data_IF_064484634152
#
_entry.id   IF_064484634152
#
_cell.length_a   1.000
_cell.length_b   1.000
_cell.length_c   1.000
_cell.angle_alpha   90.00
_cell.angle_beta   90.00
_cell.angle_gamma   90.00
#
_symmetry.space_group_name_H-M   'P 1'
#
loop_
_entity.id
_entity.type
_entity.pdbx_description
1 polymer ?
#
# COMPACT_ATOMS: atom_id res chain seq x y z
N UNK A 1 46.85 31.46 59.19
CA UNK A 1 46.55 30.20 58.35
C UNK A 1 47.11 29.90 57.23
N UNK A 2 48.06 29.01 57.02
CA UNK A 2 48.80 28.49 55.71
C UNK A 2 47.77 28.28 54.72
N UNK A 3 47.77 28.96 53.59
CA UNK A 3 48.02 28.03 52.16
C UNK A 3 48.95 28.76 51.22
N UNK A 4 49.92 27.70 50.36
CA UNK A 4 51.25 28.15 49.17
C UNK A 4 50.18 28.21 48.30
N UNK A 5 50.82 29.43 47.55
CA UNK A 5 50.43 29.25 45.68
C UNK A 5 52.08 29.27 45.64
N UNK A 6 51.66 26.97 45.00
CA UNK A 6 52.85 27.21 43.94
C UNK A 6 52.66 26.68 42.66
N UNK A 7 53.19 27.30 41.90
CA UNK A 7 53.38 27.18 40.20
C UNK A 7 52.67 26.03 39.54
N UNK A 8 52.17 25.69 38.25
CA UNK A 8 52.88 25.09 37.20
C UNK A 8 53.04 26.10 35.80
N UNK A 9 53.65 25.99 35.70
CA UNK A 9 54.01 26.65 33.93
C UNK A 9 53.76 25.59 32.85
N UNK A 10 53.31 26.17 31.88
CA UNK A 10 52.80 25.24 30.69
C UNK A 10 53.83 26.23 29.60
N UNK A 11 54.78 25.71 29.14
CA UNK A 11 56.15 26.23 27.93
C UNK A 11 54.69 26.03 26.69
N UNK A 12 55.35 26.95 25.33
CA UNK A 12 55.13 26.89 24.20
C UNK A 12 54.10 27.79 23.43
N UNK A 13 54.44 28.72 23.35
CA UNK A 13 54.18 29.57 22.15
C UNK A 13 54.87 30.83 22.00
N UNK A 14 55.72 30.34 21.43
CA UNK A 14 57.43 30.90 21.12
C UNK A 14 57.67 30.58 19.47
N UNK A 15 57.08 31.69 18.71
CA UNK A 15 57.13 31.25 17.22
C UNK A 15 56.37 32.35 16.22
N UNK A 16 56.79 33.63 16.10
CA UNK A 16 56.55 34.72 15.59
C UNK A 16 56.44 33.88 13.83
N UNK A 17 55.52 33.38 13.38
CA UNK A 17 55.33 33.46 11.67
C UNK A 17 54.20 33.92 11.42
N UNK A 18 54.30 34.03 10.15
CA UNK A 18 53.01 34.75 9.36
C UNK A 18 52.14 33.39 8.75
N UNK A 19 50.81 33.74 10.51
CA UNK A 19 49.52 32.93 9.77
C UNK A 19 49.10 33.48 8.19
N UNK A 20 49.44 32.29 7.50
CA UNK A 20 49.39 32.41 5.93
C UNK A 20 47.77 31.76 6.17
N UNK A 21 47.06 32.19 4.96
CA UNK A 21 45.58 31.43 5.21
C UNK A 21 45.74 29.98 4.64
N UNK A 22 45.00 29.49 5.54
CA UNK A 22 45.42 28.05 5.32
C UNK A 22 44.03 27.61 4.12
N UNK A 23 44.72 26.97 3.36
CA UNK A 23 44.52 26.50 1.85
C UNK A 23 42.81 26.42 1.99
N UNK A 24 42.08 25.68 2.36
CA UNK A 24 40.85 25.83 2.56
C UNK A 24 40.31 26.02 4.14
N UNK A 25 39.36 27.06 4.55
CA UNK A 25 38.87 27.08 5.72
C UNK A 25 37.58 26.24 4.99
N UNK A 26 37.36 26.53 6.79
CA UNK A 26 35.97 25.07 7.13
C UNK A 26 34.84 25.34 6.03
N UNK A 27 34.29 26.48 6.16
CA UNK A 27 33.39 27.07 5.10
C UNK A 27 33.72 26.50 3.43
N UNK A 28 35.00 26.46 3.02
CA UNK A 28 35.01 26.32 1.55
C UNK A 28 34.97 24.29 1.70
N UNK A 29 35.36 23.64 2.92
CA UNK A 29 35.15 22.29 2.82
C UNK A 29 33.59 22.25 3.10
N UNK A 30 33.01 22.71 3.76
CA UNK A 30 31.27 22.46 3.82
C UNK A 30 30.86 22.67 2.33
N UNK A 31 30.92 23.81 1.62
CA UNK A 31 30.26 24.13 0.49
C UNK A 31 30.91 23.26 -0.52
N UNK A 32 32.21 22.51 -0.67
CA UNK A 32 32.96 21.34 -1.63
C UNK A 32 32.28 20.57 -0.84
N UNK A 33 32.31 20.22 0.12
CA UNK A 33 31.64 18.21 0.84
C UNK A 33 30.17 18.52 0.22
N UNK A 34 29.32 19.60 0.79
CA UNK A 34 28.19 19.56 0.56
C UNK A 34 27.78 19.46 -0.98
N UNK A 35 28.13 20.20 -1.97
CA UNK A 35 27.86 19.90 -3.38
C UNK A 35 28.53 18.86 -3.85
N UNK A 36 29.70 18.00 -3.63
CA UNK A 36 30.02 16.65 -4.22
C UNK A 36 28.97 15.38 -3.37
N UNK A 37 28.37 15.66 -2.27
CA UNK A 37 27.53 14.96 -1.77
C UNK A 37 26.10 15.24 -2.62
N UNK A 38 26.08 16.59 -2.79
CA UNK A 38 24.62 16.61 -3.41
C UNK A 38 24.67 15.91 -5.02
N UNK A 39 25.74 16.06 -5.61
CA UNK A 39 26.22 15.64 -6.80
C UNK A 39 26.25 14.16 -6.90
N UNK A 40 26.50 13.53 -5.73
CA UNK A 40 26.71 12.25 -6.16
C UNK A 40 25.48 11.36 -5.88
N UNK A 41 24.28 12.08 -4.71
CA UNK A 41 23.12 11.96 -4.42
C UNK A 41 22.23 12.23 -5.88
N UNK A 42 22.18 13.50 -6.53
CA UNK A 42 21.74 13.46 -7.98
C UNK A 42 21.82 12.59 -9.10
N UNK A 43 22.88 12.07 -9.39
CA UNK A 43 23.48 11.17 -10.11
C UNK A 43 22.77 9.90 -9.70
N UNK A 44 22.10 9.09 -8.35
CA UNK A 44 21.35 8.40 -8.41
C UNK A 44 19.90 8.61 -8.43
N UNK A 45 19.22 9.76 -8.56
CA UNK A 45 17.48 9.31 -8.90
C UNK A 45 17.32 9.29 -10.21
N UNK A 46 16.66 8.42 -10.38
CA UNK A 46 15.97 8.15 -11.01
C UNK A 46 14.81 9.33 -11.52
N UNK A 47 15.16 10.17 -12.69
CA UNK A 47 14.28 11.09 -12.56
C UNK A 47 13.18 10.62 -13.69
N UNK A 48 11.82 10.55 -13.64
CA UNK A 48 11.06 10.53 -14.84
C UNK A 48 11.32 11.39 -16.13
N UNK A 49 11.68 12.28 -15.90
CA UNK A 49 11.55 13.68 -17.65
C UNK A 49 12.74 14.50 -17.29
N UNK A 50 13.65 15.14 -17.92
CA UNK A 50 14.57 15.68 -18.43
C UNK A 50 16.24 15.71 -19.11
N UNK A 51 17.21 16.32 -18.58
CA UNK A 51 17.00 17.56 -18.08
C UNK A 51 16.54 18.69 -19.23
N UNK A 52 15.87 19.47 -18.55
CA UNK A 52 15.39 20.55 -18.89
C UNK A 52 15.97 21.57 -19.40
N UNK A 53 15.71 22.24 -20.73
CA UNK A 53 16.68 23.97 -20.43
C UNK A 53 15.69 24.86 -21.03
N UNK A 54 15.98 25.97 -20.51
CA UNK A 54 14.87 27.34 -20.29
C UNK A 54 14.02 27.49 -21.52
N UNK A 55 14.91 27.32 -23.23
CA UNK A 55 14.51 26.89 -24.23
C UNK A 55 12.89 25.97 -24.23
N UNK A 56 13.09 24.88 -23.56
CA UNK A 56 11.69 23.84 -23.45
C UNK A 56 10.84 24.41 -23.10
N UNK A 57 10.33 25.55 -22.54
CA UNK A 57 9.53 26.39 -21.41
C UNK A 57 9.25 27.54 -22.81
N UNK A 58 9.44 27.94 -23.85
CA UNK A 58 8.86 28.23 -24.47
C UNK A 58 7.39 28.79 -24.50
N UNK A 59 7.18 27.48 -24.58
CA UNK A 59 5.10 27.49 -23.94
C UNK A 59 5.42 27.06 -22.34
N UNK A 60 4.80 27.69 -21.61
CA UNK A 60 3.80 26.32 -19.77
C UNK A 60 4.65 25.14 -19.89
N UNK A 61 4.15 24.67 -21.18
CA UNK A 61 4.24 23.18 -21.04
C UNK A 61 5.04 22.19 -22.74
N UNK A 62 6.33 22.32 -22.04
CA UNK A 62 6.84 21.62 -22.90
C UNK A 62 6.63 20.34 -24.21
N UNK A 63 6.80 20.73 -25.36
CA UNK A 63 6.20 19.64 -26.46
C UNK A 63 6.57 18.31 -26.19
N UNK A 64 8.34 18.31 -26.18
CA UNK A 64 8.86 17.30 -25.60
C UNK A 64 9.27 17.15 -23.82
N UNK A 65 8.43 16.08 -23.50
CA UNK A 65 8.56 15.84 -22.16
C UNK A 65 9.40 15.17 -21.61
N UNK A 66 10.62 14.76 -22.50
CA UNK A 66 12.00 14.39 -22.05
C UNK A 66 11.62 13.03 -21.16
N UNK A 67 11.05 12.48 -21.03
CA UNK A 67 10.23 11.27 -20.18
C UNK A 67 11.49 9.91 -20.89
N UNK A 68 12.46 9.92 -19.54
CA UNK A 68 13.40 9.13 -19.83
C UNK A 68 12.25 7.69 -19.92
N UNK A 69 12.94 6.52 -20.94
CA UNK A 69 12.75 5.66 -21.37
C UNK A 69 12.42 4.04 -20.45
N UNK A 70 13.18 4.53 -19.30
CA UNK A 70 13.11 3.70 -18.17
C UNK A 70 12.13 4.12 -17.40
N UNK A 71 11.20 4.72 -17.31
CA UNK A 71 10.55 5.46 -16.65
C UNK A 71 8.80 4.94 -17.77
N UNK A 72 9.18 5.32 -18.53
CA UNK A 72 8.05 5.07 -19.41
C UNK A 72 7.61 3.70 -19.28
N UNK A 73 8.67 2.75 -19.58
CA UNK A 73 8.70 0.78 -19.08
C UNK A 73 8.14 0.47 -17.78
N UNK A 74 8.47 1.70 -16.88
CA UNK A 74 8.56 1.31 -15.46
C UNK A 74 5.96 1.42 -15.53
N UNK A 75 6.17 2.51 -16.27
CA UNK A 75 4.42 2.51 -16.02
C UNK A 75 3.61 0.85 -16.99
N UNK A 76 4.41 0.34 -17.81
CA UNK A 76 3.51 -0.62 -18.18
C UNK A 76 4.13 -1.97 -17.71
N UNK A 77 4.99 -1.97 -16.61
CA UNK A 77 5.43 -3.02 -15.50
C UNK A 77 3.81 -3.26 -14.67
N UNK A 78 3.34 -4.54 -14.85
CA UNK A 78 2.71 -5.04 -13.98
C UNK A 78 2.99 -4.68 -12.55
N UNK A 79 1.68 -4.15 -11.40
CA UNK A 79 2.25 -4.33 -10.03
C UNK A 79 2.27 -5.86 -9.90
N UNK A 80 1.99 -5.26 -8.43
CA UNK A 80 1.59 -7.22 -7.17
C UNK A 80 -0.07 -6.58 -6.89
N UNK A 81 -0.72 -7.95 -7.04
CA UNK A 81 -2.55 -7.20 -6.42
C UNK A 81 -2.38 -6.62 -4.68
N UNK A 82 -3.68 -6.14 -4.40
CA UNK A 82 -3.50 -5.57 -3.50
C UNK A 82 -3.62 -7.07 -2.07
N UNK A 83 -2.72 -6.56 -1.43
CA UNK A 83 -3.04 -7.56 -0.51
C UNK A 83 -3.44 -6.90 1.12
N UNK A 84 -4.35 -7.52 1.95
CA UNK A 84 -4.59 -7.39 2.83
C UNK A 84 -5.05 -8.51 4.07
N UNK A 85 -4.72 -8.07 5.33
CA UNK A 85 -4.78 -8.81 6.30
C UNK A 85 -5.13 -8.27 7.69
N UNK A 86 -5.44 -9.25 8.55
CA UNK A 86 -5.78 -8.71 10.70
C UNK A 86 -6.53 -7.54 9.97
N UNK A 87 -6.38 -6.58 10.68
CA UNK A 87 -7.58 -5.57 10.88
C UNK A 87 -7.95 -4.60 9.81
N UNK A 88 -6.97 -4.69 8.70
CA UNK A 88 -7.46 -3.96 7.29
C UNK A 88 -8.71 -4.56 6.18
N UNK A 89 -8.84 -6.03 6.86
CA UNK A 89 -10.22 -7.17 6.43
C UNK A 89 -11.03 -6.33 6.36
N UNK A 90 -11.33 -5.79 7.54
CA UNK A 90 -12.55 -4.90 7.97
C UNK A 90 -13.36 -4.13 7.04
N UNK A 91 -12.28 -3.38 6.54
CA UNK A 91 -12.61 -2.30 5.62
C UNK A 91 -13.03 -2.84 3.81
N UNK A 92 -12.42 -3.76 3.79
CA UNK A 92 -12.83 -4.81 2.18
C UNK A 92 -14.08 -4.78 1.62
N UNK A 93 -14.82 -3.95 0.65
CA UNK A 93 -15.58 -4.31 0.25
C UNK A 93 -15.63 -4.36 -1.11
N UNK A 94 -15.33 -6.14 -1.81
CA UNK A 94 -15.21 -5.94 -3.10
C UNK A 94 -16.63 -6.09 -4.03
N UNK A 95 -17.31 -5.30 -4.67
CA UNK A 95 -18.60 -5.56 -5.24
C UNK A 95 -18.59 -7.03 -6.36
N UNK A 96 -19.40 -7.89 -6.09
CA UNK A 96 -19.01 -9.18 -6.52
C UNK A 96 -20.97 -9.79 -6.77
N UNK A 97 -21.06 -9.00 -7.80
CA UNK A 97 -22.50 -8.71 -8.52
C UNK A 97 -22.44 -8.32 -9.91
N UNK A 98 -23.60 -8.78 -10.83
CA UNK A 98 -24.05 -9.03 -11.96
C UNK A 98 -24.07 -7.34 -12.53
N UNK A 99 -24.48 -6.83 -13.46
CA UNK A 99 -24.87 -5.27 -13.87
C UNK A 99 -26.43 -5.37 -13.64
N UNK A 100 -26.60 -4.31 -12.90
CA UNK A 100 -27.86 -4.01 -12.64
C UNK A 100 -28.85 -5.22 -11.99
N UNK A 101 -28.30 -5.54 -10.96
CA UNK A 101 -28.52 -7.14 -10.43
C UNK A 101 -28.78 -6.75 -8.64
N UNK A 102 -28.36 -5.66 -8.29
CA UNK A 102 -28.48 -4.85 -6.78
C UNK A 102 -26.97 -4.98 -6.68
N UNK A 103 -26.66 -4.89 -5.42
CA UNK A 103 -25.15 -4.87 -4.94
C UNK A 103 -25.00 -5.72 -4.01
N UNK A 104 -24.19 -6.58 -3.62
CA UNK A 104 -23.40 -7.64 -2.76
C UNK A 104 -21.94 -7.46 -2.64
N UNK A 105 -21.34 -7.31 -1.75
CA UNK A 105 -19.68 -7.20 -1.47
C UNK A 105 -19.33 -7.89 -0.70
N UNK A 106 -18.22 -8.70 -1.57
CA UNK A 106 -17.45 -9.67 -0.71
C UNK A 106 -16.56 -8.96 0.42
N UNK A 107 -16.51 -9.40 1.60
CA UNK A 107 -15.69 -8.77 3.04
C UNK A 107 -14.30 -9.39 2.92
N UNK A 108 -13.41 -8.67 3.36
CA UNK A 108 -12.00 -9.03 3.67
C UNK A 108 -11.61 -10.45 4.19
N UNK A 109 -12.55 -11.29 5.08
CA UNK A 109 -12.95 -12.32 5.55
C UNK A 109 -13.49 -13.34 4.61
N UNK A 110 -14.15 -12.88 3.61
CA UNK A 110 -14.60 -13.77 2.62
C UNK A 110 -16.26 -13.99 2.96
N UNK A 111 -16.65 -13.72 3.52
CA UNK A 111 -17.78 -13.55 4.04
C UNK A 111 -18.71 -12.30 2.77
N UNK A 112 -20.05 -12.58 2.44
CA UNK A 112 -20.84 -11.60 1.87
C UNK A 112 -21.53 -10.76 2.67
N UNK A 113 -21.33 -9.72 2.64
CA UNK A 113 -21.61 -8.43 3.09
C UNK A 113 -22.46 -7.09 2.40
N UNK A 114 -23.13 -6.19 2.73
CA UNK A 114 -23.17 -4.74 2.02
C UNK A 114 -24.90 -5.31 1.07
N UNK A 115 -25.55 -6.28 1.71
CA UNK A 115 -26.79 -6.70 0.45
C UNK A 115 -27.92 -5.47 0.29
N UNK A 116 -27.84 -4.61 -0.80
CA UNK A 116 -28.62 -3.70 -1.22
C UNK A 116 -28.95 -4.00 -2.44
N UNK A 117 -29.86 -4.78 -2.29
CA UNK A 117 -30.66 -5.26 -3.79
C UNK A 117 -31.66 -4.17 -4.20
N UNK A 118 -32.26 -3.79 -3.61
CA UNK A 118 -33.46 -2.85 -3.92
C UNK A 118 -32.94 -1.50 -4.73
N UNK A 119 -31.69 -1.40 -4.39
CA UNK A 119 -30.58 -0.18 -5.13
C UNK A 119 -30.82 1.08 -3.65
N UNK A 120 -31.41 0.96 -2.55
CA UNK A 120 -31.98 2.41 -2.11
C UNK A 120 -30.42 2.89 -1.53
N UNK A 121 -30.55 4.23 -1.78
CA UNK A 121 -29.55 5.17 -1.29
C UNK A 121 -29.70 5.56 -0.22
N UNK A 122 -28.40 5.35 1.12
CA UNK A 122 -28.18 5.69 2.07
C UNK A 122 -27.71 7.26 2.32
N UNK A 123 -27.91 7.60 3.52
CA UNK A 123 -27.27 9.13 3.56
C UNK A 123 -25.56 9.08 3.04
N UNK A 124 -24.84 8.19 3.46
CA UNK A 124 -23.62 8.48 3.06
C UNK A 124 -23.38 8.40 1.43
N UNK A 125 -24.11 8.45 0.70
CA UNK A 125 -24.19 7.92 -0.93
C UNK A 125 -24.38 9.38 -1.46
N UNK A 126 -23.48 10.48 -1.05
CA UNK A 126 -23.32 11.69 -1.57
C UNK A 126 -21.62 11.77 -1.71
N UNK A 127 -21.95 12.65 -3.14
CA UNK A 127 -20.75 13.12 -3.69
C UNK A 127 -19.80 13.91 -2.68
N UNK A 128 -19.95 14.57 -1.59
CA UNK A 128 -18.57 15.01 -0.46
C UNK A 128 -17.75 13.72 0.03
N UNK A 129 -18.14 12.50 -0.06
CA UNK A 129 -17.10 11.44 0.28
C UNK A 129 -17.22 11.06 2.30
N UNK A 130 -18.60 11.25 2.93
CA UNK A 130 -18.56 10.47 4.13
C UNK A 130 -17.97 9.18 4.27
N UNK A 131 -18.03 8.55 3.11
CA UNK A 131 -17.37 7.11 3.33
C UNK A 131 -15.87 7.45 3.41
N UNK A 132 -15.20 8.20 2.90
CA UNK A 132 -13.73 8.39 2.98
C UNK A 132 -13.01 9.08 4.49
N UNK A 133 -14.13 9.61 4.88
CA UNK A 133 -13.75 9.92 6.18
C UNK A 133 -14.19 9.22 7.70
N UNK A 134 -15.43 8.21 7.58
CA UNK A 134 -16.04 7.36 8.16
C UNK A 134 -16.49 6.26 7.29
N UNK A 135 -15.73 5.27 6.92
CA UNK A 135 -15.49 3.98 6.66
C UNK A 135 -16.54 3.17 7.07
N UNK A 136 -17.75 2.58 6.14
CA UNK A 136 -18.33 1.37 6.52
C UNK A 136 -17.53 0.19 6.86
N UNK A 137 -17.70 -0.48 8.16
CA UNK A 137 -16.77 -1.89 8.06
C UNK A 137 -17.85 -2.77 7.94
N UNK A 138 -17.38 -3.91 7.37
CA UNK A 138 -18.02 -5.09 7.25
C UNK A 138 -18.69 -5.65 8.29
N UNK A 139 -20.31 -5.43 7.54
CA UNK A 139 -21.61 -6.22 8.48
C UNK A 139 -22.44 -7.02 7.87
N UNK A 140 -22.30 -8.19 8.09
CA UNK A 140 -22.95 -9.09 7.36
C UNK A 140 -24.38 -9.49 7.91
N UNK A 141 -25.26 -9.06 7.39
CA UNK A 141 -27.03 -8.82 8.17
C UNK A 141 -27.53 -10.34 7.91
N UNK A 142 -26.52 -11.15 7.59
CA UNK A 142 -27.26 -13.07 7.08
C UNK A 142 -26.07 -13.56 7.36
N UNK A 143 -26.40 -14.68 8.52
CA UNK A 143 -25.51 -15.53 8.68
C UNK A 143 -25.50 -16.85 7.33
N UNK A 144 -24.27 -16.23 6.27
CA UNK A 144 -24.45 -17.06 5.53
C UNK A 144 -22.74 -17.35 5.12
N UNK A 145 -22.14 -18.72 4.82
CA UNK A 145 -20.66 -18.70 4.81
C UNK A 145 -20.42 -19.90 4.70
N UNK A 146 -19.06 -20.62 4.39
CA UNK A 146 -18.70 -21.49 4.63
C UNK A 146 -18.23 -22.28 6.15
N UNK A 147 -18.55 -23.47 6.27
CA UNK A 147 -17.73 -23.92 6.93
C UNK A 147 -16.69 -25.88 6.84
N UNK A 148 -15.52 -25.92 7.60
CA UNK A 148 -14.84 -26.71 7.24
C UNK A 148 -14.79 -27.44 8.85
N UNK A 149 -15.63 -28.96 8.06
CA UNK A 149 -15.37 -29.76 9.49
C UNK A 149 -14.48 -30.68 9.04
N UNK A 150 -13.26 -31.03 9.84
CA UNK A 150 -12.15 -31.82 10.00
C UNK A 150 -12.09 -32.69 10.90
N UNK A 151 -11.98 -33.97 10.72
CA UNK A 151 -11.73 -35.06 11.77
C UNK A 151 -10.41 -35.39 11.56
N UNK A 152 -9.80 -35.33 13.03
CA UNK A 152 -7.99 -35.28 12.87
C UNK A 152 -7.78 -36.31 14.23
N UNK A 153 -7.54 -37.85 13.85
CA UNK A 153 -7.38 -38.80 15.16
C UNK A 153 -8.59 -38.93 16.28
N UNK A 154 -9.97 -38.78 15.41
CA UNK A 154 -11.22 -38.99 16.39
C UNK A 154 -11.76 -37.81 16.70
N UNK A 155 -10.51 -36.76 16.40
CA UNK A 155 -11.58 -35.05 17.39
C UNK A 155 -11.96 -34.76 15.82
N UNK A 156 -13.56 -34.19 16.36
CA UNK A 156 -14.44 -33.30 15.15
C UNK A 156 -13.82 -31.77 15.71
N UNK A 157 -13.96 -31.15 14.73
CA UNK A 157 -13.29 -29.77 14.71
C UNK A 157 -13.92 -28.61 13.76
N UNK A 158 -14.60 -27.78 13.51
CA UNK A 158 -15.36 -27.19 13.20
C UNK A 158 -14.41 -25.79 12.79
N UNK A 159 -14.53 -25.42 11.38
CA UNK A 159 -13.57 -23.66 11.16
C UNK A 159 -14.44 -23.17 10.56
N UNK A 160 -14.83 -21.72 10.32
CA UNK A 160 -15.54 -20.91 9.73
C UNK A 160 -14.69 -20.67 8.94
N UNK A 161 -15.20 -20.21 7.62
CA UNK A 161 -14.17 -19.56 6.57
C UNK A 161 -14.59 -17.83 6.57
N UNK A 162 -13.82 -17.32 7.76
CA UNK A 162 -13.80 -16.37 8.10
C UNK A 162 -12.84 -15.66 9.01
N UNK A 163 -12.60 -14.80 9.64
CA UNK A 163 -12.21 -14.16 10.57
C UNK A 163 -12.27 -15.23 11.81
N UNK A 164 -13.50 -15.43 12.05
CA UNK A 164 -13.51 -16.56 13.14
C UNK A 164 -13.28 -17.67 13.90
N UNK A 165 -13.01 -18.16 12.37
CA UNK A 165 -12.62 -19.53 12.34
C UNK A 165 -10.91 -19.87 12.02
N UNK A 166 -10.38 -18.68 11.02
CA UNK A 166 -8.88 -19.05 11.62
C UNK A 166 -8.07 -17.75 11.76
N UNK A 167 -6.98 -17.80 12.36
CA UNK A 167 -6.09 -16.48 12.88
C UNK A 167 -5.23 -15.94 11.36
N UNK A 168 -5.10 -16.41 10.18
CA UNK A 168 -4.26 -15.66 9.36
C UNK A 168 -4.87 -15.99 7.91
N UNK A 169 -5.86 -14.51 7.64
CA UNK A 169 -6.79 -14.95 6.52
C UNK A 169 -6.19 -13.53 5.74
N UNK A 170 -6.32 -13.68 4.92
CA UNK A 170 -5.36 -13.19 3.87
C UNK A 170 -6.49 -12.95 2.40
N UNK A 171 -6.78 -11.80 2.15
CA UNK A 171 -7.34 -11.16 1.01
C UNK A 171 -6.44 -10.51 -0.16
N UNK A 172 -6.93 -11.28 -1.27
CA UNK A 172 -6.23 -10.40 -2.50
C UNK A 172 -6.97 -10.12 -3.23
N UNK A 173 -6.65 -8.71 -3.40
CA UNK A 173 -8.03 -8.51 -4.77
C UNK A 173 -7.50 -8.60 -6.63
N UNK A 174 -8.03 -8.98 -7.25
CA UNK A 174 -8.07 -9.34 -8.46
C UNK A 174 -9.23 -8.64 -9.35
N UNK A 175 -10.15 -7.58 -9.05
CA UNK A 175 -11.00 -7.42 -9.56
C UNK A 175 -11.23 -7.48 -10.97
N UNK A 176 -12.53 -8.69 -11.74
CA UNK A 176 -13.48 -8.72 -10.93
C UNK A 176 -13.66 -10.24 -10.12
N UNK A 177 -12.24 -10.79 -9.86
CA UNK A 177 -12.03 -12.16 -9.26
C UNK A 177 -11.71 -11.59 -7.54
N UNK A 178 -11.71 -12.16 -6.57
CA UNK A 178 -10.92 -12.43 -5.67
C UNK A 178 -10.67 -13.42 -5.02
N UNK A 179 -9.33 -13.65 -4.09
CA UNK A 179 -8.76 -14.74 -3.55
C UNK A 179 -8.81 -14.70 -2.40
N UNK A 180 -9.47 -15.37 -1.17
CA UNK A 180 -9.33 -15.23 0.38
C UNK A 180 -8.97 -16.38 0.84
N UNK A 181 -7.25 -16.84 1.65
CA UNK A 181 -6.81 -17.71 1.55
C UNK A 181 -7.09 -17.65 3.29
N UNK A 182 -7.09 -19.21 4.19
CA UNK A 182 -7.32 -18.90 5.54
C UNK A 182 -6.51 -20.40 6.21
N UNK A 183 -5.27 -19.99 7.00
CA UNK A 183 -4.89 -20.26 7.50
C UNK A 183 -4.81 -20.85 8.49
N UNK A 184 -4.33 -21.53 9.87
CA UNK A 184 -4.62 -21.46 11.60
C UNK A 184 -3.72 -23.01 11.61
N UNK A 185 -2.78 -22.78 12.77
CA UNK A 185 -1.87 -23.72 13.27
C UNK A 185 -2.95 -24.76 14.12
N UNK A 186 -3.44 -24.77 14.18
CA UNK A 186 -5.24 -25.83 14.84
C UNK A 186 -5.83 -26.21 13.72
N UNK A 187 -5.82 -26.10 12.41
CA UNK A 187 -6.47 -26.45 11.03
C UNK A 187 -5.10 -27.00 10.77
N UNK A 188 -5.57 -28.35 10.29
CA UNK A 188 -4.46 -29.17 9.31
C UNK A 188 -4.06 -29.15 7.47
N UNK A 189 -5.70 -28.25 7.65
CA UNK A 189 -5.60 -27.81 6.17
C UNK A 189 -5.32 -26.36 5.66
N UNK A 190 -4.89 -25.62 4.90
CA UNK A 190 -4.78 -24.64 4.17
C UNK A 190 -6.45 -24.57 3.18
N UNK A 191 -7.25 -23.51 3.09
CA UNK A 191 -8.16 -23.01 2.03
C UNK A 191 -8.33 -22.19 1.45
N UNK A 192 -8.35 -21.95 0.47
CA UNK A 192 -8.70 -21.05 -0.29
C UNK A 192 -9.80 -20.97 -1.36
N UNK A 193 -10.48 -19.25 -1.05
CA UNK A 193 -11.58 -19.04 -1.72
C UNK A 193 -11.62 -18.33 -3.03
N UNK A 194 -11.74 -18.45 -4.06
CA UNK A 194 -12.11 -18.23 -5.35
C UNK A 194 -13.28 -17.77 -5.09
N UNK A 195 -13.70 -15.97 -5.31
CA UNK A 195 -15.13 -15.48 -5.32
C UNK A 195 -15.05 -14.21 -6.52
N UNK A 196 -16.50 -14.42 -7.05
CA UNK A 196 -16.52 -13.80 -8.25
C UNK A 196 -17.44 -13.39 -8.71
N UNK A 197 -18.05 -12.29 -10.02
CA UNK A 197 -19.09 -12.70 -10.77
C UNK A 197 -19.02 -12.70 -12.45
N UNK A 198 -19.42 -13.34 -12.83
CA UNK A 198 -19.06 -13.20 -14.59
C UNK A 198 -18.95 -11.48 -15.08
N UNK A 199 -18.34 -10.94 -14.84
CA UNK A 199 -18.01 -9.66 -15.51
C UNK A 199 -17.15 -9.81 -16.64
N UNK A 200 -17.80 -9.78 -17.89
CA UNK A 200 -16.88 -10.33 -19.29
C UNK A 200 -17.12 -8.76 -20.51
N UNK A 201 -16.18 -8.03 -20.05
CA UNK A 201 -16.27 -6.67 -20.81
C UNK A 201 -16.67 -7.12 -22.33
N UNK A 202 -17.77 -6.09 -22.77
CA UNK A 202 -18.89 -6.56 -24.54
C UNK A 202 -19.21 -7.65 -24.37
N UNK A 203 -19.83 -8.04 -23.44
CA UNK A 203 -20.41 -9.22 -23.07
C UNK A 203 -21.63 -8.82 -21.97
N UNK A 204 -22.80 -7.93 -22.27
CA UNK A 204 -23.91 -7.59 -21.36
C UNK A 204 -24.63 -8.69 -20.72
N UNK A 205 -24.92 -9.80 -21.86
CA UNK A 205 -25.65 -10.83 -21.38
C UNK A 205 -25.62 -11.49 -20.16
N UNK A 206 -23.54 -11.99 -20.08
CA UNK A 206 -23.31 -12.90 -19.25
C UNK A 206 -23.17 -12.08 -18.08
N UNK A 207 -22.75 -10.71 -18.07
CA UNK A 207 -21.80 -10.41 -17.13
C UNK A 207 -23.37 -9.58 -16.24
N UNK A 208 -24.22 -9.93 -16.79
CA UNK A 208 -25.77 -9.09 -16.00
C UNK A 208 -26.33 -10.64 -15.19
N UNK A 209 -26.02 -11.29 -14.94
CA UNK A 209 -26.52 -12.64 -14.01
C UNK A 209 -26.74 -12.14 -12.64
N UNK A 210 -27.54 -12.06 -12.03
CA UNK A 210 -27.65 -12.37 -10.68
C UNK A 210 -26.99 -13.19 -9.75
N UNK A 211 -25.75 -13.33 -10.14
CA UNK A 211 -24.82 -14.77 -9.76
C UNK A 211 -23.50 -14.26 -9.24
N UNK A 212 -23.18 -14.96 -8.03
CA UNK A 212 -21.18 -15.35 -7.20
C UNK A 212 -20.88 -16.42 -7.57
N UNK A 213 -19.79 -16.78 -8.07
CA UNK A 213 -19.10 -17.74 -7.77
C UNK A 213 -18.57 -17.61 -6.91
N UNK A 214 -18.15 -19.30 -5.91
CA UNK A 214 -17.73 -19.33 -4.76
C UNK A 214 -17.11 -20.23 -4.58
N UNK A 215 -15.57 -20.72 -4.95
CA UNK A 215 -14.89 -22.02 -4.76
C UNK A 215 -13.92 -22.58 -4.36
#
# INVERSE_FOLDING_TARGET
MNKKSDSFSNPCCGGTGPCGPAPTGRRDFIKTSGLTAAMLMAGRMNVMAGPFANEDFEQIIPSDKKLSKAWIESLYARGEPLRATGADLRFIGMPINGICTGQVYLGGDGRLWYWNLDGNRDAKQIGSGPRFTDPDTIHAPMDQGFALEVDSGGEKRIFTLDSNGFEDVVFTNRYPMAQVTYADAACPVRVELESYTPFIPLNRDDSSYPVIVMR
#
